data_IF_412058357805
#
_entry.id   IF_412058357805
#
_cell.length_a   1.000
_cell.length_b   1.000
_cell.length_c   1.000
_cell.angle_alpha   90.00
_cell.angle_beta   90.00
_cell.angle_gamma   90.00
#
_symmetry.space_group_name_H-M   'P 1'
#
loop_
_entity.id
_entity.type
_entity.pdbx_description
1 polymer ?
#
# COMPACT_ATOMS: atom_id res chain seq x y z
N UNK A 1 30.55 3.36 34.94
CA UNK A 1 28.97 3.97 34.67
C UNK A 1 28.40 2.74 33.82
N UNK A 2 27.14 2.67 34.90
CA UNK A 2 25.59 2.14 33.95
C UNK A 2 25.03 2.68 33.10
N UNK A 3 25.23 2.29 31.93
CA UNK A 3 24.43 3.21 30.69
C UNK A 3 23.21 3.03 30.84
N UNK A 4 22.36 3.74 31.20
CA UNK A 4 20.51 3.43 31.01
C UNK A 4 20.13 3.61 29.89
N UNK A 5 19.65 2.24 29.20
CA UNK A 5 18.77 2.67 28.00
C UNK A 5 17.72 3.18 28.23
N UNK A 6 17.28 4.40 27.75
CA UNK A 6 15.79 5.09 27.75
C UNK A 6 15.46 4.56 26.41
N UNK A 7 14.32 3.56 26.91
CA UNK A 7 13.66 3.19 26.16
C UNK A 7 12.22 4.38 25.70
N UNK A 8 12.79 4.56 24.41
CA UNK A 8 12.27 5.44 23.59
C UNK A 8 11.44 4.90 22.83
N UNK A 9 9.94 6.43 23.72
CA UNK A 9 8.60 6.43 22.78
C UNK A 9 8.37 6.08 21.46
N UNK A 10 8.80 5.25 21.06
CA UNK A 10 8.69 4.91 19.10
C UNK A 10 7.00 4.99 19.29
N UNK A 11 6.57 6.31 18.25
CA UNK A 11 5.74 7.15 18.41
C UNK A 11 5.25 6.56 16.79
N UNK A 12 4.31 5.56 16.23
CA UNK A 12 4.45 5.41 14.73
C UNK A 12 3.56 6.15 13.97
N UNK A 13 3.91 7.05 13.25
CA UNK A 13 3.17 7.70 12.67
C UNK A 13 2.95 7.08 11.15
N UNK A 14 1.25 6.61 11.04
CA UNK A 14 0.84 5.67 9.41
C UNK A 14 0.23 6.82 8.72
N UNK A 15 0.59 7.16 7.40
CA UNK A 15 -0.24 8.24 6.40
C UNK A 15 -1.19 6.98 5.84
N UNK A 16 -2.47 7.27 5.92
CA UNK A 16 -3.27 6.48 4.93
C UNK A 16 -4.06 7.56 3.80
N UNK A 17 -3.85 6.89 2.75
CA UNK A 17 -4.68 7.49 1.70
C UNK A 17 -5.68 6.71 1.25
N UNK A 18 -6.82 7.02 1.62
CA UNK A 18 -7.74 6.54 0.42
C UNK A 18 -8.25 7.95 0.00
N UNK A 19 -7.85 7.86 -1.39
CA UNK A 19 -8.98 8.73 -2.40
C UNK A 19 -10.55 7.86 -2.52
N UNK A 20 -11.50 8.62 -2.22
CA UNK A 20 -12.21 8.30 -3.64
C UNK A 20 -11.80 8.79 -4.89
N UNK A 21 -11.11 8.26 -5.73
CA UNK A 21 -11.18 8.63 -6.98
C UNK A 21 -12.11 8.14 -7.52
N UNK A 22 -13.21 9.25 -8.66
CA UNK A 22 -13.33 9.02 -9.74
C UNK A 22 -12.49 7.92 -10.63
N UNK A 23 -13.65 7.02 -11.03
CA UNK A 23 -12.36 6.23 -12.01
C UNK A 23 -13.17 6.92 -13.66
N UNK A 24 -12.53 7.53 -14.25
CA UNK A 24 -13.17 7.52 -15.57
C UNK A 24 -12.77 6.16 -15.95
N UNK A 25 -13.82 5.80 -16.80
CA UNK A 25 -13.77 4.42 -17.14
C UNK A 25 -13.93 4.47 -18.68
N UNK A 26 -12.59 5.10 -18.82
CA UNK A 26 -11.71 5.21 -20.24
C UNK A 26 -12.08 3.82 -21.05
N UNK A 27 -13.12 3.80 -21.37
CA UNK A 27 -13.05 2.21 -22.35
C UNK A 27 -14.50 2.33 -23.39
N UNK A 28 -14.13 3.19 -23.98
CA UNK A 28 -15.33 3.81 -25.02
C UNK A 28 -14.82 2.36 -26.10
N UNK A 29 -15.30 1.28 -26.13
CA UNK A 29 -15.83 0.57 -27.26
C UNK A 29 -16.86 0.81 -28.53
N UNK A 30 -16.82 1.63 -29.32
CA UNK A 30 -17.09 1.73 -30.97
C UNK A 30 -17.57 0.55 -30.76
N UNK A 31 -19.05 0.37 -30.54
CA UNK A 31 -20.51 0.09 -31.43
C UNK A 31 -20.89 0.63 -31.97
N UNK A 32 -20.92 0.61 -34.09
CA UNK A 32 -22.15 1.02 -34.19
C UNK A 32 -22.86 -0.28 -34.86
N UNK A 33 -24.21 0.20 -33.96
CA UNK A 33 -25.30 -0.17 -34.53
C UNK A 33 -26.25 0.43 -35.46
N UNK A 34 -26.84 0.16 -36.82
CA UNK A 34 -28.08 0.25 -37.30
C UNK A 34 -29.02 0.69 -36.69
N UNK A 35 -29.74 1.92 -36.97
CA UNK A 35 -30.97 2.43 -37.07
C UNK A 35 -31.88 1.74 -37.50
N UNK A 36 -33.52 1.43 -36.58
CA UNK A 36 -34.81 0.72 -37.12
C UNK A 36 -35.76 1.84 -36.52
N UNK A 37 -36.35 2.00 -37.05
CA UNK A 37 -37.34 2.98 -36.96
C UNK A 37 -38.25 2.55 -35.40
N UNK A 38 -39.23 3.52 -34.94
CA UNK A 38 -40.74 3.59 -35.37
C UNK A 38 -41.00 4.93 -34.16
N UNK A 39 -42.19 5.33 -35.05
CA UNK A 39 -43.19 6.06 -34.49
C UNK A 39 -43.26 7.10 -33.05
N UNK A 40 -43.82 8.14 -33.69
CA UNK A 40 -44.38 9.27 -32.29
C UNK A 40 -45.78 9.02 -31.98
N UNK A 41 -45.92 8.71 -30.97
CA UNK A 41 -47.00 8.82 -30.01
C UNK A 41 -47.44 10.35 -29.07
N UNK A 42 -48.65 10.80 -29.39
CA UNK A 42 -49.04 12.28 -28.50
C UNK A 42 -49.14 11.95 -27.36
N UNK A 43 -48.98 13.06 -26.28
CA UNK A 43 -49.08 12.82 -25.29
C UNK A 43 -50.36 13.88 -24.94
N UNK A 44 -51.38 13.57 -24.23
CA UNK A 44 -52.45 15.20 -23.98
C UNK A 44 -51.99 15.06 -22.39
N UNK A 45 -52.65 16.95 -22.45
CA UNK A 45 -52.67 17.35 -21.21
C UNK A 45 -53.42 17.08 -20.10
N UNK A 46 -53.22 17.30 -18.56
CA UNK A 46 -54.39 17.90 -17.51
C UNK A 46 -54.04 17.86 -16.15
N UNK A 47 -53.87 18.95 -15.51
CA UNK A 47 -54.55 19.16 -14.50
C UNK A 47 -53.31 19.38 -13.11
N UNK A 48 -53.63 20.92 -13.04
CA UNK A 48 -53.50 21.57 -11.56
C UNK A 48 -53.96 20.64 -10.60
N UNK A 49 -53.25 20.93 -9.48
CA UNK A 49 -53.40 20.76 -7.94
C UNK A 49 -53.11 22.06 -7.36
N UNK A 50 -54.08 22.38 -6.46
CA UNK A 50 -53.44 23.77 -5.38
C UNK A 50 -53.40 22.87 -4.23
N UNK A 51 -52.29 23.77 -3.66
CA UNK A 51 -52.10 23.86 -2.20
C UNK A 51 -52.11 25.10 -1.75
N UNK A 52 -52.71 25.53 -0.60
CA UNK A 52 -52.62 26.54 0.21
C UNK A 52 -51.96 26.46 1.56
N UNK A 53 -51.38 27.58 2.11
CA UNK A 53 -50.65 27.78 3.45
C UNK A 53 -50.49 27.19 4.34
N UNK A 54 -49.68 26.47 5.28
CA UNK A 54 -49.28 26.91 6.57
C UNK A 54 -47.94 27.28 7.04
N UNK A 55 -48.31 28.23 7.40
CA UNK A 55 -46.93 29.09 8.93
C UNK A 55 -46.62 28.18 9.74
N UNK A 56 -45.23 28.67 10.35
CA UNK A 56 -44.29 28.51 11.33
C UNK A 56 -43.32 28.57 11.51
N UNK A 57 -42.68 29.59 12.53
CA UNK A 57 -41.77 30.58 12.34
C UNK A 57 -40.66 29.71 12.79
N UNK A 58 -39.15 30.36 12.56
CA UNK A 58 -38.06 30.97 13.31
C UNK A 58 -37.29 29.58 14.39
N UNK A 59 -36.48 29.30 13.82
CA UNK A 59 -35.18 29.53 14.66
C UNK A 59 -33.88 29.52 13.98
N UNK A 60 -33.22 30.65 13.67
CA UNK A 60 -31.58 30.59 13.31
C UNK A 60 -30.50 30.55 14.82
N UNK A 61 -29.71 29.81 14.18
CA UNK A 61 -28.67 29.43 15.86
C UNK A 61 -27.27 29.40 14.67
N UNK A 62 -26.79 30.28 14.74
CA UNK A 62 -25.15 30.28 14.04
C UNK A 62 -24.48 29.45 14.52
N UNK A 63 -23.69 28.96 14.14
CA UNK A 63 -22.48 28.47 14.92
C UNK A 63 -21.38 29.57 14.78
N UNK A 64 -20.21 29.65 15.57
CA UNK A 64 -19.15 30.27 15.28
C UNK A 64 -17.94 30.18 15.61
N UNK A 65 -17.15 29.22 15.64
CA UNK A 65 -15.82 29.32 15.99
C UNK A 65 -14.44 28.55 15.02
N UNK A 66 -13.95 29.44 13.45
CA UNK A 66 -12.98 28.95 13.63
C UNK A 66 -11.59 30.22 14.18
N UNK A 67 -10.99 30.01 14.57
CA UNK A 67 -9.58 31.13 14.84
C UNK A 67 -8.40 31.36 13.51
N UNK A 68 -8.91 32.58 13.10
CA UNK A 68 -8.02 32.84 11.65
C UNK A 68 -6.68 33.27 12.73
N UNK A 69 -5.88 32.64 12.41
CA UNK A 69 -4.81 32.84 12.72
C UNK A 69 -3.28 33.13 11.42
N UNK A 70 -3.72 34.47 11.01
CA UNK A 70 -2.60 35.12 9.91
C UNK A 70 -1.66 35.36 10.48
N UNK A 71 -0.49 34.59 10.03
CA UNK A 71 0.97 35.12 10.49
C UNK A 71 1.16 35.95 9.35
N UNK A 72 1.53 37.50 9.49
CA UNK A 72 2.28 38.01 8.81
C UNK A 72 3.78 37.60 8.73
N UNK A 73 4.30 37.38 7.43
CA UNK A 73 5.88 37.65 7.34
C UNK A 73 6.31 38.68 6.69
N UNK A 74 7.56 39.64 7.24
CA UNK A 74 7.78 40.30 6.66
C UNK A 74 8.94 40.54 5.44
N UNK A 75 8.27 41.35 4.68
CA UNK A 75 9.35 41.71 3.36
C UNK A 75 10.26 42.62 4.01
N UNK A 76 11.37 41.70 2.87
CA UNK A 76 12.82 42.71 2.79
C UNK A 76 13.42 42.58 1.27
N UNK A 77 12.65 43.84 0.61
CA UNK A 77 13.66 44.18 -0.82
C UNK A 77 15.44 44.69 -0.34
N UNK A 78 16.02 44.14 -1.05
CA UNK A 78 17.22 44.89 -1.20
C UNK A 78 18.01 44.72 -2.46
N UNK A 79 18.14 45.76 -3.30
CA UNK A 79 18.21 45.58 -4.71
C UNK A 79 20.01 45.92 -5.19
N UNK A 80 20.98 45.65 -5.81
CA UNK A 80 21.78 45.98 -6.47
C UNK A 80 23.45 45.83 -5.80
N UNK A 81 24.48 45.69 -5.94
CA UNK A 81 24.91 46.07 -7.08
C UNK A 81 26.22 45.58 -7.39
N UNK A 82 26.56 44.69 -8.32
CA UNK A 82 28.23 44.66 -9.41
C UNK A 82 28.22 43.58 -10.14
N UNK A 83 28.27 43.45 -11.57
CA UNK A 83 28.82 43.78 -13.15
C UNK A 83 30.27 42.97 -12.85
N UNK A 84 29.45 42.10 -14.06
CA UNK A 84 31.12 42.08 -15.06
C UNK A 84 32.15 40.65 -14.58
N UNK A 85 32.37 39.66 -15.15
CA UNK A 85 32.96 39.35 -16.41
C UNK A 85 32.80 38.20 -17.68
N UNK A 86 32.65 38.14 -18.56
CA UNK A 86 32.79 37.12 -19.81
C UNK A 86 33.84 36.57 -19.66
N UNK A 87 34.38 35.80 -19.84
CA UNK A 87 35.63 35.13 -20.78
C UNK A 87 35.27 33.45 -21.10
N UNK A 88 35.02 33.23 -22.18
CA UNK A 88 35.36 31.78 -22.74
C UNK A 88 36.69 31.91 -22.81
N UNK A 89 37.24 30.24 -22.34
CA UNK A 89 38.39 29.45 -23.00
C UNK A 89 38.23 27.90 -23.17
N UNK A 90 37.51 27.93 -24.36
CA UNK A 90 37.97 26.55 -25.08
C UNK A 90 39.67 26.04 -24.35
N UNK A 91 40.32 24.97 -23.98
CA UNK A 91 41.10 24.18 -23.92
C UNK A 91 40.78 22.49 -24.33
N UNK A 92 41.06 22.01 -25.71
CA UNK A 92 41.42 20.59 -25.63
C UNK A 92 42.89 20.29 -24.82
N UNK A 93 42.40 19.10 -24.39
CA UNK A 93 43.90 17.65 -24.31
C UNK A 93 43.11 16.89 -23.25
N UNK A 94 42.73 15.76 -24.15
CA UNK A 94 43.81 14.67 -24.58
C UNK A 94 44.62 13.79 -23.71
N UNK A 95 44.67 12.60 -22.74
CA UNK A 95 44.85 11.53 -22.04
C UNK A 95 44.29 10.40 -21.59
N UNK A 96 44.08 9.57 -22.45
CA UNK A 96 44.43 8.08 -22.42
C UNK A 96 44.90 7.23 -21.20
N UNK A 97 43.92 6.46 -21.41
CA UNK A 97 44.34 5.10 -20.64
C UNK A 97 44.67 4.62 -19.72
N UNK A 98 43.55 3.67 -18.45
CA UNK A 98 43.82 3.00 -17.91
C UNK A 98 42.49 1.75 -18.02
N UNK A 99 42.38 0.83 -18.68
CA UNK A 99 41.96 -0.24 -17.77
C UNK A 99 42.41 -1.10 -16.99
N UNK A 100 41.47 -1.48 -15.93
CA UNK A 100 41.77 -2.69 -15.40
C UNK A 100 40.73 -2.83 -14.28
N UNK A 101 39.70 -3.71 -13.79
CA UNK A 101 38.84 -4.01 -12.94
C UNK A 101 38.01 -4.95 -13.17
N UNK A 102 37.79 -5.71 -13.73
CA UNK A 102 36.49 -6.57 -14.31
C UNK A 102 36.26 -7.67 -12.77
N UNK A 103 35.59 -7.43 -11.82
CA UNK A 103 35.17 -7.85 -11.23
C UNK A 103 33.62 -8.71 -11.32
N UNK A 104 33.81 -9.74 -11.99
CA UNK A 104 32.95 -10.75 -12.67
C UNK A 104 31.97 -11.58 -11.37
N UNK A 105 31.82 -11.57 -10.62
CA UNK A 105 30.90 -12.60 -9.91
C UNK A 105 29.60 -13.55 -10.84
N UNK A 106 30.21 -13.92 -11.56
CA UNK A 106 29.25 -15.15 -12.31
C UNK A 106 28.76 -15.97 -11.22
N UNK A 107 27.31 -16.04 -10.65
CA UNK A 107 27.11 -16.64 -10.22
C UNK A 107 26.08 -18.25 -11.00
N UNK A 108 27.32 -18.86 -11.23
CA UNK A 108 26.15 -20.07 -12.25
C UNK A 108 24.90 -20.40 -12.07
N UNK A 109 24.01 -20.72 -12.53
CA UNK A 109 22.97 -21.40 -12.36
C UNK A 109 22.78 -22.81 -12.88
N UNK A 110 23.69 -23.98 -12.47
CA UNK A 110 24.11 -25.33 -12.67
C UNK A 110 22.56 -25.88 -12.32
N UNK A 111 21.51 -26.34 -13.33
CA UNK A 111 20.43 -27.23 -12.92
C UNK A 111 19.12 -27.24 -12.30
N UNK A 112 18.21 -26.77 -13.14
CA UNK A 112 16.49 -25.95 -12.93
C UNK A 112 16.56 -26.81 -14.29
N UNK A 113 15.81 -28.28 -15.02
CA UNK A 113 15.21 -28.61 -15.63
C UNK A 113 14.32 -29.13 -14.87
N UNK A 114 12.96 -28.46 -14.51
CA UNK A 114 12.02 -29.01 -14.01
C UNK A 114 10.49 -28.08 -14.30
N UNK A 115 9.74 -28.54 -15.13
CA UNK A 115 8.58 -28.26 -15.53
C UNK A 115 7.70 -28.79 -14.41
N UNK A 116 7.46 -28.30 -13.48
CA UNK A 116 6.48 -28.61 -12.01
C UNK A 116 6.39 -27.45 -10.86
N UNK A 117 6.20 -26.45 -11.21
CA UNK A 117 6.17 -25.68 -10.62
C UNK A 117 4.75 -25.11 -9.76
N UNK A 118 4.52 -26.20 -9.10
CA UNK A 118 3.23 -26.23 -7.59
C UNK A 118 3.33 -27.14 -6.81
N UNK A 119 4.30 -27.62 -6.54
CA UNK A 119 4.22 -28.32 -4.83
C UNK A 119 5.68 -28.36 -4.45
N UNK A 120 5.77 -26.79 -3.50
CA UNK A 120 6.88 -26.93 -2.59
C UNK A 120 6.24 -27.82 -1.41
N UNK A 121 6.77 -29.38 -1.11
CA UNK A 121 6.41 -30.15 -0.01
C UNK A 121 6.24 -29.17 0.95
N UNK A 122 5.88 -29.08 2.22
CA UNK A 122 5.50 -28.94 3.64
C UNK A 122 6.58 -29.00 4.38
N UNK A 123 7.46 -29.14 4.97
CA UNK A 123 8.76 -29.09 5.93
C UNK A 123 8.11 -28.68 7.27
N UNK A 124 8.00 -30.01 7.59
CA UNK A 124 7.19 -30.50 8.98
C UNK A 124 7.92 -30.13 10.26
N UNK A 125 8.98 -29.13 10.40
CA UNK A 125 9.49 -28.52 11.53
C UNK A 125 9.58 -27.22 11.79
N UNK A 126 8.23 -26.87 11.53
CA UNK A 126 7.99 -25.22 11.85
C UNK A 126 7.52 -24.80 12.60
N UNK A 127 6.45 -25.62 13.49
CA UNK A 127 5.27 -25.26 14.07
C UNK A 127 6.03 -24.94 15.51
N UNK A 128 7.50 -24.94 15.91
CA UNK A 128 8.14 -24.12 16.91
C UNK A 128 9.05 -23.00 16.57
N UNK A 129 8.93 -22.69 15.44
CA UNK A 129 9.82 -21.48 15.23
C UNK A 129 9.12 -20.39 15.31
N UNK A 130 7.66 -20.14 15.05
CA UNK A 130 6.76 -18.83 14.40
C UNK A 130 6.06 -18.89 15.94
N UNK A 131 5.96 -19.79 16.88
CA UNK A 131 5.95 -19.32 18.73
C UNK A 131 7.20 -18.54 19.58
N UNK A 132 8.26 -18.76 18.87
CA UNK A 132 9.42 -18.45 19.39
C UNK A 132 9.64 -16.44 19.27
N UNK A 133 9.40 -16.37 18.08
CA UNK A 133 9.48 -14.98 17.69
C UNK A 133 8.89 -13.98 17.88
N UNK A 134 7.31 -14.63 18.22
CA UNK A 134 6.06 -13.63 18.89
C UNK A 134 6.91 -13.70 20.32
N UNK A 135 7.10 -14.79 21.17
CA UNK A 135 7.79 -14.43 22.56
C UNK A 135 8.73 -13.84 22.84
N UNK A 136 9.78 -13.11 22.20
CA UNK A 136 10.79 -12.69 22.06
C UNK A 136 10.84 -11.68 21.58
N UNK A 137 9.52 -10.76 21.07
CA UNK A 137 9.20 -9.63 20.74
C UNK A 137 9.30 -8.39 22.24
N UNK A 138 10.15 -7.62 21.76
CA UNK A 138 10.53 -6.67 22.62
C UNK A 138 9.50 -5.48 22.85
N UNK A 139 8.63 -5.18 21.89
CA UNK A 139 7.84 -4.46 21.76
C UNK A 139 6.29 -4.77 22.16
N UNK A 140 5.75 -5.98 22.15
CA UNK A 140 4.75 -6.48 22.33
C UNK A 140 4.97 -8.36 22.80
N UNK A 141 5.18 -8.45 23.61
CA UNK A 141 5.80 -9.89 24.21
C UNK A 141 4.56 -11.02 24.19
N UNK A 142 4.78 -11.95 23.33
CA UNK A 142 3.60 -12.98 23.38
C UNK A 142 2.22 -12.82 22.38
N UNK A 143 2.29 -11.30 22.23
CA UNK A 143 1.48 -10.52 21.40
C UNK A 143 0.03 -11.16 21.37
N UNK A 144 -0.68 -11.57 23.10
CA UNK A 144 -2.07 -11.22 23.66
C UNK A 144 -3.18 -11.09 22.41
N UNK A 145 -3.14 -10.46 22.07
CA UNK A 145 -4.18 -9.32 21.19
C UNK A 145 -4.15 -9.31 19.68
N UNK A 146 -3.11 -10.41 19.16
CA UNK A 146 -3.05 -10.61 17.51
C UNK A 146 -3.80 -11.81 17.63
N UNK A 147 -4.84 -11.87 16.51
CA UNK A 147 -5.71 -12.53 16.81
C UNK A 147 -5.20 -13.37 14.80
N UNK A 148 -5.47 -14.78 15.05
CA UNK A 148 -5.15 -15.56 13.73
C UNK A 148 -6.50 -15.15 12.73
N UNK A 149 -5.44 -14.95 11.98
CA UNK A 149 -6.67 -13.84 11.02
C UNK A 149 -7.70 -14.85 10.45
N UNK A 150 -7.55 -16.57 10.55
CA UNK A 150 -9.23 -16.92 10.22
C UNK A 150 -9.55 -17.53 11.68
N UNK A 151 -9.23 -17.24 12.71
CA UNK A 151 -9.77 -17.30 13.68
C UNK A 151 -10.92 -16.30 14.26
N UNK A 152 -10.57 -14.67 13.52
CA UNK A 152 -11.21 -13.69 13.88
C UNK A 152 -12.57 -13.88 13.59
N UNK A 153 -13.31 -12.81 14.83
CA UNK A 153 -14.81 -13.05 14.70
C UNK A 153 -15.00 -11.45 14.87
N UNK A 154 -16.27 -11.06 14.28
CA UNK A 154 -16.58 -9.95 14.49
C UNK A 154 -17.03 -9.41 16.34
N UNK A 155 -17.45 -10.46 16.69
CA UNK A 155 -17.96 -10.58 18.18
C UNK A 155 -17.00 -10.33 19.05
N UNK A 156 -15.42 -10.63 18.21
CA UNK A 156 -13.67 -9.95 18.96
C UNK A 156 -14.27 -8.45 19.14
N UNK A 157 -14.65 -7.75 18.55
CA UNK A 157 -14.76 -6.05 18.53
C UNK A 157 -15.18 -5.46 19.36
N UNK A 158 -15.22 -4.65 19.74
CA UNK A 158 -15.63 -3.53 20.97
C UNK A 158 -17.06 -2.86 20.45
N UNK A 159 -17.96 -2.99 21.44
CA UNK A 159 -19.65 -2.54 20.93
C UNK A 159 -18.65 -0.80 20.16
N UNK A 160 -19.55 -0.27 19.45
CA UNK A 160 -20.92 -0.73 18.99
C UNK A 160 -20.45 -1.63 17.67
N UNK A 161 -19.20 -1.87 17.76
CA UNK A 161 -18.89 -2.62 16.11
C UNK A 161 -19.22 -4.29 16.07
N UNK A 162 -19.44 -4.93 17.58
CA UNK A 162 -19.58 -6.50 17.42
C UNK A 162 -21.18 -6.98 17.23
N UNK A 163 -21.99 -6.32 16.36
CA UNK A 163 -23.06 -6.31 15.98
C UNK A 163 -23.02 -6.04 14.85
N UNK A 164 -21.68 -5.89 14.15
CA UNK A 164 -21.83 -5.66 12.56
C UNK A 164 -21.18 -6.70 12.05
N UNK A 165 -21.47 -7.33 11.01
CA UNK A 165 -20.90 -8.38 10.28
C UNK A 165 -20.33 -7.87 9.21
N UNK A 166 -20.35 -6.83 8.67
CA UNK A 166 -19.55 -6.01 7.65
C UNK A 166 -18.17 -5.80 7.92
N UNK A 167 -17.45 -5.97 9.31
CA UNK A 167 -16.51 -5.41 9.53
C UNK A 167 -15.93 -6.85 9.53
N UNK A 168 -16.51 -8.33 9.57
CA UNK A 168 -15.97 -9.56 9.14
C UNK A 168 -15.55 -9.42 7.29
N UNK A 169 -16.73 -8.93 6.86
CA UNK A 169 -15.88 -8.96 5.17
C UNK A 169 -15.05 -7.62 4.88
N UNK A 170 -14.98 -6.99 5.56
CA UNK A 170 -13.96 -5.83 5.32
C UNK A 170 -12.84 -6.27 6.07
N UNK A 171 -12.68 -7.05 6.83
CA UNK A 171 -11.25 -7.71 7.56
C UNK A 171 -10.85 -8.69 6.72
N UNK A 172 -11.38 -9.81 5.70
CA UNK A 172 -11.49 -10.35 5.16
C UNK A 172 -10.91 -10.09 3.97
N UNK A 173 -11.43 -8.76 3.40
CA UNK A 173 -11.13 -8.09 1.93
C UNK A 173 -10.30 -7.44 2.01
N UNK A 174 -9.60 -6.80 4.00
CA UNK A 174 -8.41 -6.50 3.58
C UNK A 174 -7.15 -7.52 3.73
N UNK A 175 -7.25 -8.38 4.49
CA UNK A 175 -6.37 -9.92 4.84
C UNK A 175 -6.39 -10.72 3.26
N UNK A 176 -7.07 -10.27 2.09
CA UNK A 176 -7.00 -10.45 0.99
C UNK A 176 -5.71 -9.84 -0.10
N UNK A 177 -5.54 -8.57 0.16
CA UNK A 177 -4.86 -7.55 0.16
C UNK A 177 -3.73 -7.63 0.80
N UNK A 178 -3.57 -8.24 1.83
CA UNK A 178 -1.97 -7.98 2.65
C UNK A 178 -1.08 -9.11 1.82
N UNK A 179 0.19 -8.99 2.02
CA UNK A 179 1.31 -9.74 1.83
C UNK A 179 2.69 -9.77 2.26
N UNK A 180 2.82 -10.99 3.03
CA UNK A 180 4.41 -10.96 3.48
C UNK A 180 5.42 -10.18 2.71
N UNK A 181 6.25 -9.10 3.15
CA UNK A 181 6.75 -9.03 2.47
C UNK A 181 8.18 -9.46 3.24
N UNK A 182 9.47 -10.30 2.10
CA UNK A 182 10.75 -10.56 2.60
C UNK A 182 11.60 -10.33 1.56
N UNK A 183 12.55 -9.96 1.86
CA UNK A 183 13.77 -9.74 0.94
C UNK A 183 15.31 -10.12 1.63
N UNK A 184 15.96 -10.99 1.12
CA UNK A 184 17.91 -11.02 2.11
C UNK A 184 18.90 -10.19 1.46
N UNK A 185 19.28 -9.30 2.35
CA UNK A 185 20.13 -8.34 2.52
C UNK A 185 19.90 -7.09 2.94
N UNK A 186 20.81 -6.32 2.66
CA UNK A 186 20.63 -4.66 3.17
C UNK A 186 20.77 -3.70 1.83
N UNK A 187 20.70 -2.88 1.26
CA UNK A 187 21.04 -2.38 0.10
C UNK A 187 22.22 -1.33 0.85
N UNK A 188 23.40 -1.09 0.09
CA UNK A 188 24.80 -0.60 0.24
C UNK A 188 24.55 1.08 0.74
N UNK A 189 23.82 1.20 0.22
CA UNK A 189 23.65 2.93 0.07
C UNK A 189 21.50 3.22 1.41
N UNK A 190 21.71 2.07 2.17
CA UNK A 190 20.15 2.32 3.25
C UNK A 190 20.84 3.23 3.96
N UNK A 191 19.07 4.29 4.31
CA UNK A 191 19.40 5.45 5.09
C UNK A 191 19.70 4.80 6.30
N UNK A 192 21.07 5.34 7.02
CA UNK A 192 21.13 5.06 8.74
C UNK A 192 20.04 5.38 9.62
N UNK A 193 19.44 6.25 9.22
CA UNK A 193 17.68 6.09 10.32
C UNK A 193 17.28 4.61 9.57
N UNK A 194 17.16 4.12 9.02
CA UNK A 194 16.62 2.69 8.51
C UNK A 194 17.54 1.49 9.08
N UNK A 195 18.70 1.60 9.92
CA UNK A 195 19.58 0.90 10.41
C UNK A 195 18.50 -0.92 10.43
N UNK A 196 18.69 -1.30 9.49
CA UNK A 196 18.55 -3.03 9.72
C UNK A 196 19.11 -3.58 10.70
N UNK A 197 18.46 -4.08 11.65
CA UNK A 197 19.40 -4.97 12.86
C UNK A 197 19.75 -6.24 12.44
N UNK A 198 19.34 -6.94 11.48
CA UNK A 198 19.25 -8.27 10.59
C UNK A 198 19.63 -8.36 9.43
N UNK A 199 20.39 -8.90 8.96
CA UNK A 199 20.54 -9.76 7.19
C UNK A 199 19.16 -10.33 6.90
N UNK A 200 18.07 -10.52 7.32
CA UNK A 200 17.07 -10.61 6.86
C UNK A 200 15.49 -9.73 7.12
N UNK A 201 15.26 -8.85 6.59
CA UNK A 201 13.99 -7.99 6.35
C UNK A 201 12.84 -8.60 6.60
N UNK A 202 12.05 -8.67 7.19
CA UNK A 202 10.46 -9.53 7.30
C UNK A 202 9.70 -8.19 7.64
N UNK A 203 8.39 -8.00 6.81
CA UNK A 203 7.19 -7.04 6.89
C UNK A 203 6.32 -7.56 6.50
N UNK A 204 5.40 -6.68 6.19
CA UNK A 204 4.36 -6.50 5.97
C UNK A 204 3.98 -5.59 4.56
N UNK A 205 2.85 -6.08 3.64
CA UNK A 205 2.92 -4.87 2.24
C UNK A 205 1.09 -4.83 1.78
N UNK A 206 1.07 -4.19 0.99
CA UNK A 206 -0.81 -3.90 0.83
C UNK A 206 -0.31 -3.70 -0.31
N UNK A 207 -1.47 -4.60 -1.28
CA UNK A 207 -1.87 -4.76 -2.93
C UNK A 207 -2.94 -3.61 -2.77
N UNK A 208 -2.23 -2.33 -4.11
CA UNK A 208 -2.78 -1.14 -4.46
C UNK A 208 -3.44 -1.40 -5.38
N UNK A 209 -2.93 -1.85 -6.31
CA UNK A 209 -3.28 -2.03 -7.47
C UNK A 209 -2.85 -3.56 -8.38
N UNK A 210 -3.65 -3.96 -9.38
CA UNK A 210 -3.74 -5.16 -10.18
C UNK A 210 -4.13 -4.85 -11.67
N UNK A 211 -3.11 -4.53 -12.69
CA UNK A 211 -3.60 -4.73 -14.00
C UNK A 211 -2.85 -5.01 -14.94
N UNK A 212 -3.44 -6.10 -16.08
CA UNK A 212 -3.27 -6.86 -17.23
C UNK A 212 -2.28 -5.91 -17.81
N UNK A 213 -0.60 -6.66 -18.78
CA UNK A 213 -0.56 -6.10 -19.46
C UNK A 213 -0.59 -6.23 -20.49
N UNK A 214 -0.35 -6.19 -21.86
CA UNK A 214 -0.31 -6.86 -22.96
C UNK A 214 1.08 -6.42 -23.74
N UNK A 215 1.81 -7.42 -24.57
CA UNK A 215 2.93 -7.22 -25.23
C UNK A 215 2.71 -6.13 -26.43
N UNK A 216 3.35 -5.11 -26.75
CA UNK A 216 3.07 -4.25 -27.40
C UNK A 216 4.65 -4.02 -28.29
N UNK A 217 4.93 -3.57 -29.28
CA UNK A 217 6.23 -3.61 -29.95
C UNK A 217 7.37 -3.52 -29.11
N UNK A 218 6.96 -2.48 -28.46
CA UNK A 218 8.00 -1.12 -27.28
C UNK A 218 7.85 -1.97 -26.01
N UNK A 219 7.32 -2.62 -25.45
CA UNK A 219 7.08 -3.42 -23.94
C UNK A 219 7.42 -4.55 -23.70
N UNK A 220 8.12 -5.01 -22.94
CA UNK A 220 8.78 -6.23 -22.55
C UNK A 220 8.47 -6.22 -21.35
N UNK A 221 7.97 -7.61 -20.78
CA UNK A 221 8.25 -7.99 -19.49
C UNK A 221 9.07 -8.15 -18.90
N UNK A 222 9.35 -7.19 -17.46
CA UNK A 222 10.97 -6.78 -16.67
C UNK A 222 11.28 -8.01 -15.65
N UNK A 223 10.39 -9.19 -15.91
CA UNK A 223 11.27 -10.69 -15.39
C UNK A 223 12.23 -10.77 -16.33
N UNK A 224 13.68 -10.78 -15.52
CA UNK A 224 14.85 -11.21 -15.98
C UNK A 224 14.83 -12.42 -17.15
N UNK A 225 14.05 -13.51 -16.27
CA UNK A 225 13.71 -15.09 -17.09
C UNK A 225 13.35 -14.83 -18.56
N UNK A 226 12.82 -13.55 -18.41
CA UNK A 226 11.78 -13.16 -19.73
C UNK A 226 12.75 -12.13 -21.00
N UNK A 227 13.47 -12.03 -20.21
CA UNK A 227 14.80 -11.05 -21.28
C UNK A 227 15.38 -12.21 -21.99
N UNK A 228 16.02 -13.52 -20.99
CA UNK A 228 16.80 -13.91 -21.54
C UNK A 228 16.11 -15.51 -22.15
N UNK A 229 14.73 -15.42 -21.70
CA UNK A 229 13.76 -16.82 -22.53
C UNK A 229 13.12 -16.41 -23.86
N UNK A 230 13.54 -16.28 -24.90
CA UNK A 230 13.31 -16.10 -26.10
C UNK A 230 11.70 -16.92 -26.81
N UNK A 231 12.34 -18.12 -26.28
CA UNK A 231 10.89 -18.95 -26.52
C UNK A 231 9.34 -18.90 -25.89
N UNK A 232 9.37 -18.04 -24.76
CA UNK A 232 8.13 -17.57 -24.07
C UNK A 232 7.71 -15.75 -23.89
N UNK A 233 7.97 -15.09 -24.42
CA UNK A 233 7.62 -13.78 -24.39
C UNK A 233 6.48 -14.06 -24.05
N UNK A 234 6.08 -13.53 -22.79
CA UNK A 234 4.68 -13.78 -22.05
C UNK A 234 3.86 -12.65 -22.79
N UNK A 235 3.01 -13.11 -23.96
CA UNK A 235 2.18 -11.93 -24.67
C UNK A 235 1.64 -11.24 -23.73
N UNK A 236 1.55 -11.50 -22.30
CA UNK A 236 0.85 -10.88 -21.57
C UNK A 236 1.14 -11.46 -19.98
N UNK A 237 1.37 -9.83 -19.03
CA UNK A 237 1.82 -10.42 -17.36
C UNK A 237 0.79 -9.27 -16.81
N UNK A 238 0.98 -9.80 -15.41
CA UNK A 238 0.66 -8.49 -14.78
C UNK A 238 1.36 -7.66 -14.01
N UNK A 239 1.06 -6.23 -13.82
CA UNK A 239 1.90 -5.36 -12.51
C UNK A 239 1.11 -5.32 -11.76
N UNK A 240 1.93 -5.68 -10.89
CA UNK A 240 1.11 -5.51 -9.39
C UNK A 240 1.94 -4.71 -8.22
N UNK A 241 0.99 -3.36 -7.93
CA UNK A 241 1.61 -2.35 -7.22
C UNK A 241 1.57 -2.86 -5.70
N UNK A 242 2.20 -2.39 -4.58
CA UNK A 242 2.45 -3.20 -3.33
C UNK A 242 2.79 -1.78 -2.98
N UNK A 243 2.19 -1.71 -1.23
CA UNK A 243 2.52 -0.02 -0.59
C UNK A 243 3.40 -1.09 0.45
N UNK A 244 4.30 -0.56 0.92
CA UNK A 244 4.94 -0.98 2.02
C UNK A 244 5.92 0.26 2.99
N UNK A 245 6.73 -0.21 4.58
CA UNK A 245 6.98 0.97 4.43
C UNK A 245 8.28 1.43 4.21
N UNK A 246 8.74 2.54 4.01
CA UNK A 246 10.36 2.57 3.20
C UNK A 246 11.46 1.83 3.67
N UNK A 247 11.43 1.81 5.16
CA UNK A 247 12.02 1.06 6.54
C UNK A 247 12.01 -0.38 5.73
N UNK A 248 11.18 -0.54 5.39
CA UNK A 248 11.26 -2.14 5.17
C UNK A 248 11.97 -2.53 3.69
N UNK A 249 11.23 -1.45 2.99
CA UNK A 249 12.18 -1.54 1.49
C UNK A 249 12.58 0.09 1.02
N UNK A 250 13.74 0.08 0.69
CA UNK A 250 13.92 1.41 0.73
C UNK A 250 14.88 2.24 -0.57
N UNK A 251 14.61 0.57 -1.62
CA UNK A 251 15.62 1.38 -2.91
C UNK A 251 15.35 0.10 -3.65
N UNK A 252 15.28 0.13 -5.29
CA UNK A 252 15.66 -0.44 -5.98
C UNK A 252 16.48 -1.58 -6.09
N UNK A 253 17.56 -1.33 -5.19
CA UNK A 253 18.36 -2.57 -5.26
C UNK A 253 17.44 -3.73 -4.21
N UNK A 254 16.64 -3.45 -3.06
CA UNK A 254 15.99 -4.02 -2.26
C UNK A 254 14.86 -4.77 -3.07
N UNK A 255 14.27 -3.65 -4.07
CA UNK A 255 12.66 -3.98 -4.60
C UNK A 255 13.40 -5.14 -5.43
N UNK A 256 14.08 -5.33 -6.32
CA UNK A 256 14.50 -6.30 -7.08
C UNK A 256 14.62 -7.52 -6.09
N UNK A 257 14.91 -8.02 -5.38
CA UNK A 257 15.09 -8.75 -3.83
C UNK A 257 14.27 -9.11 -3.47
N UNK A 258 13.09 -8.21 -3.39
CA UNK A 258 12.09 -8.61 -2.32
C UNK A 258 10.79 -9.16 -2.82
N UNK A 259 10.74 -10.53 -2.53
CA UNK A 259 9.62 -11.65 -2.46
C UNK A 259 8.24 -11.25 -1.65
N UNK A 260 6.87 -11.07 -2.33
CA UNK A 260 6.14 -11.02 -1.49
C UNK A 260 5.15 -12.19 -1.73
N UNK A 261 5.01 -13.16 -0.84
CA UNK A 261 4.43 -14.10 -0.13
C UNK A 261 2.99 -13.89 -0.02
N UNK A 262 1.63 -14.10 -0.98
CA UNK A 262 0.19 -14.25 -0.65
C UNK A 262 -0.36 -15.34 -0.17
N UNK A 263 -1.59 -15.22 0.67
CA UNK A 263 -2.30 -15.78 1.10
C UNK A 263 -1.14 -17.05 2.58
N UNK A 264 -0.39 -16.57 2.94
CA UNK A 264 0.55 -17.33 4.18
C UNK A 264 -0.33 -16.39 5.30
N UNK A 265 -1.73 -17.53 5.47
CA UNK A 265 -2.39 -17.17 6.80
C UNK A 265 -2.12 -18.71 7.87
N UNK A 266 -1.44 -19.39 7.33
CA UNK A 266 -0.44 -20.61 8.53
C UNK A 266 0.39 -21.31 7.60
N UNK A 267 1.14 -22.06 8.45
CA UNK A 267 2.53 -23.07 7.86
C UNK A 267 2.06 -23.99 7.03
N UNK A 268 0.60 -24.12 6.37
CA UNK A 268 0.74 -25.32 5.29
C UNK A 268 0.22 -24.58 4.43
N UNK A 269 -0.12 -23.33 4.21
CA UNK A 269 -0.93 -22.52 3.45
C UNK A 269 -0.54 -22.73 1.84
N UNK A 270 -0.82 -23.21 0.51
CA UNK A 270 -0.70 -22.95 -0.07
C UNK A 270 -0.57 -21.31 -0.57
N UNK A 271 1.07 -20.75 -1.09
CA UNK A 271 1.35 -19.41 -1.14
C UNK A 271 1.42 -19.01 -2.64
N UNK A 272 1.17 -17.87 -2.85
CA UNK A 272 1.30 -17.42 -4.53
C UNK A 272 2.67 -16.73 -4.14
N UNK A 273 3.50 -16.79 -4.95
CA UNK A 273 4.70 -15.69 -4.75
C UNK A 273 4.89 -14.71 -6.57
N UNK A 274 5.13 -13.15 -5.85
CA UNK A 274 5.39 -12.27 -6.75
C UNK A 274 6.83 -11.70 -6.46
N UNK A 275 7.34 -11.09 -7.77
CA UNK A 275 8.62 -10.60 -7.16
C UNK A 275 8.95 -9.36 -7.56
N UNK A 276 9.66 -8.64 -6.76
CA UNK A 276 9.55 -7.19 -7.09
C UNK A 276 10.61 -6.89 -8.25
N UNK A 277 10.27 -5.87 -8.83
CA UNK A 277 11.19 -5.30 -10.57
C UNK A 277 11.63 -4.16 -10.04
N UNK A 278 10.99 -2.83 -9.79
CA UNK A 278 11.17 -1.83 -9.84
C UNK A 278 10.38 -1.01 -8.85
N UNK A 279 11.54 0.40 -8.02
CA UNK A 279 10.30 0.98 -7.24
C UNK A 279 9.63 2.00 -8.17
N UNK A 280 8.41 2.08 -7.62
CA UNK A 280 7.66 3.21 -8.23
C UNK A 280 7.83 4.68 -7.58
N UNK A 281 7.93 4.57 -6.14
CA UNK A 281 7.56 5.92 -5.64
C UNK A 281 8.21 5.12 -4.16
N UNK A 282 9.10 6.26 -3.67
CA UNK A 282 9.34 6.48 -2.28
C UNK A 282 9.50 7.59 -1.59
N UNK A 283 8.85 7.38 -0.08
CA UNK A 283 8.72 8.90 0.55
C UNK A 283 9.67 8.36 2.03
N UNK A 284 11.08 8.97 2.52
CA UNK A 284 11.51 8.79 3.38
C UNK A 284 10.23 9.80 4.27
N UNK A 285 10.17 11.13 4.17
CA UNK A 285 9.11 11.78 5.31
C UNK A 285 7.89 11.07 6.03
N UNK A 286 6.84 10.16 4.73
CA UNK A 286 6.02 9.14 5.39
C UNK A 286 6.33 8.26 5.54
N UNK A 287 7.62 7.85 5.29
CA UNK A 287 7.74 5.93 5.69
C UNK A 287 7.26 5.48 4.47
N UNK A 288 6.88 5.94 3.75
CA UNK A 288 6.55 4.63 2.55
C UNK A 288 7.13 4.35 1.07
N UNK A 289 6.64 3.04 0.68
CA UNK A 289 7.61 2.89 -0.24
C UNK A 289 6.52 1.95 -1.34
N UNK A 290 5.97 2.06 -2.28
CA UNK A 290 5.51 1.73 -3.10
C UNK A 290 6.29 1.43 -4.07
N UNK A 291 6.48 -0.19 -4.59
CA UNK A 291 6.79 -0.69 -5.77
C UNK A 291 6.34 -1.41 -6.73
N UNK A 292 6.30 -2.54 -8.21
CA UNK A 292 5.84 -3.30 -8.56
C UNK A 292 6.45 -4.44 -8.59
N UNK A 293 5.40 -5.56 -8.35
CA UNK A 293 5.50 -6.71 -8.78
C UNK A 293 5.16 -7.17 -9.93
N UNK A 294 6.02 -8.08 -10.56
CA UNK A 294 4.99 -8.39 -12.20
C UNK A 294 5.15 -10.28 -11.77
N UNK A 295 4.23 -11.20 -12.51
CA UNK A 295 3.58 -12.21 -12.25
C UNK A 295 2.81 -12.62 -14.14
N UNK A 296 3.22 -13.71 -14.34
CA UNK A 296 2.68 -14.69 -15.56
C UNK A 296 1.73 -15.20 -15.39
N UNK A 297 0.92 -14.85 -13.97
CA UNK A 297 0.00 -15.96 -13.42
C UNK A 297 -1.39 -14.64 -13.73
N UNK A 298 -2.44 -14.68 -14.81
CA UNK A 298 -3.22 -13.99 -15.65
C UNK A 298 -4.33 -14.21 -14.54
N UNK A 299 -4.45 -15.33 -14.05
CA UNK A 299 -6.13 -15.76 -13.43
C UNK A 299 -5.34 -15.03 -11.93
N UNK A 300 -4.44 -15.22 -11.48
CA UNK A 300 -4.03 -14.22 -10.30
C UNK A 300 -4.41 -13.14 -10.22
N UNK A 301 -4.14 -12.56 -11.94
CA UNK A 301 -4.22 -11.05 -11.63
C UNK A 301 -5.40 -10.51 -11.94
N UNK A 302 -6.23 -11.36 -12.64
CA UNK A 302 -8.18 -10.62 -12.64
C UNK A 302 -8.20 -11.16 -10.96
N UNK A 303 -7.91 -12.19 -10.22
CA UNK A 303 -8.24 -12.51 -9.05
C UNK A 303 -8.24 -11.13 -8.01
N UNK A 304 -6.71 -10.92 -7.74
CA UNK A 304 -6.88 -9.37 -7.45
C UNK A 304 -7.57 -8.11 -7.48
N UNK A 305 -7.64 -7.91 -9.42
CA UNK A 305 -8.20 -7.19 -9.56
C UNK A 305 -9.99 -6.95 -8.79
N UNK A 306 -10.81 -7.71 -8.78
CA UNK A 306 -11.93 -8.37 -8.18
C UNK A 306 -11.56 -8.23 -6.97
N UNK A 307 -10.64 -8.57 -5.96
CA UNK A 307 -10.00 -8.47 -4.20
C UNK A 307 -10.28 -6.70 -4.43
N UNK A 308 -9.47 -6.34 -4.92
CA UNK A 308 -9.37 -4.66 -4.63
C UNK A 308 -11.24 -3.79 -4.94
N UNK A 309 -11.54 -4.36 -5.98
CA UNK A 309 -13.07 -3.46 -6.12
C UNK A 309 -13.83 -3.88 -4.94
N UNK A 310 -13.48 -5.37 -4.42
CA UNK A 310 -14.81 -5.28 -3.13
C UNK A 310 -14.32 -5.07 -2.23
N UNK A 311 -13.38 -4.81 -1.82
CA UNK A 311 -12.60 -3.65 -0.66
C UNK A 311 -12.78 -2.44 -0.70
N UNK A 312 -13.14 -1.76 -2.14
CA UNK A 312 -12.97 -0.38 -2.53
C UNK A 312 -14.78 -0.54 -1.92
N UNK A 313 -16.17 -1.11 -2.74
CA UNK A 313 -16.91 -1.51 -2.40
C UNK A 313 -17.68 -1.38 -1.01
N UNK A 314 -17.27 -2.72 -0.43
CA UNK A 314 -16.94 -2.70 1.02
C UNK A 314 -16.88 -1.12 2.22
N UNK A 315 -15.66 -0.43 1.62
CA UNK A 315 -15.09 0.27 2.42
C UNK A 315 -16.10 1.81 2.04
N UNK A 316 -16.74 2.08 0.87
CA UNK A 316 -17.84 3.33 0.56
C UNK A 316 -18.89 3.02 1.43
N UNK A 317 -19.64 1.62 1.79
CA UNK A 317 -20.37 1.43 1.95
C UNK A 317 -20.32 1.32 3.73
N UNK A 318 -18.98 0.99 4.33
CA UNK A 318 -18.82 1.46 5.50
C UNK A 318 -18.54 2.77 5.71
N UNK A 319 -17.53 3.25 5.17
CA UNK A 319 -17.89 4.59 5.40
C UNK A 319 -18.90 5.75 5.23
N UNK A 320 -20.20 5.41 4.03
CA UNK A 320 -21.31 5.93 3.91
C UNK A 320 -22.23 5.49 5.53
N UNK A 321 -22.28 5.34 6.06
CA UNK A 321 -22.18 4.65 7.21
C UNK A 321 -22.16 4.87 8.64
N UNK A 322 -20.68 5.35 8.58
CA UNK A 322 -20.12 5.79 10.03
C UNK A 322 -19.35 6.88 9.60
N UNK A 323 -19.43 8.06 8.90
CA UNK A 323 -18.95 9.11 8.48
C UNK A 323 -19.67 10.22 9.56
N UNK A 324 -21.20 9.71 9.73
CA UNK A 324 -21.82 10.95 10.46
C UNK A 324 -21.72 10.85 11.97
N UNK A 325 -21.41 9.52 12.73
CA UNK A 325 -20.63 9.19 13.50
C UNK A 325 -19.55 10.20 14.39
N UNK A 326 -19.69 10.56 15.64
CA UNK A 326 -18.78 11.17 16.13
C UNK A 326 -17.88 11.00 17.06
N UNK A 327 -18.12 9.54 17.11
CA UNK A 327 -17.22 8.96 18.22
C UNK A 327 -16.60 7.12 17.19
N UNK A 328 -16.57 7.38 16.12
CA UNK A 328 -15.72 6.71 15.43
C UNK A 328 -13.90 6.49 15.12
N UNK A 329 -13.49 5.87 16.12
CA UNK A 329 -11.81 5.96 16.37
C UNK A 329 -11.45 4.14 16.40
N UNK A 330 -12.61 3.37 15.79
CA UNK A 330 -11.91 2.20 15.84
C UNK A 330 -10.88 2.09 14.58
N UNK A 331 -9.90 1.22 14.60
CA UNK A 331 -8.49 1.01 13.93
C UNK A 331 -8.47 -0.51 13.94
N UNK A 332 -8.21 -0.89 12.69
CA UNK A 332 -8.21 -2.09 12.05
C UNK A 332 -6.74 -2.43 11.63
N UNK A 333 -6.24 -3.30 11.37
CA UNK A 333 -4.52 -3.56 11.28
C UNK A 333 -4.31 -5.33 11.00
N UNK A 334 -4.65 -5.71 10.04
CA UNK A 334 -3.92 -6.90 9.38
C UNK A 334 -2.58 -7.03 8.93
N UNK A 335 -1.74 -7.78 9.15
CA UNK A 335 -0.32 -7.80 9.27
C UNK A 335 0.15 -9.19 9.19
N UNK A 336 1.59 -9.40 8.91
CA UNK A 336 2.30 -10.40 9.19
C UNK A 336 3.60 -10.18 10.17
N UNK A 337 3.02 -10.28 11.78
CA UNK A 337 3.83 -9.28 12.28
C UNK A 337 5.19 -10.48 12.73
N UNK A 338 6.47 -10.16 12.31
CA UNK A 338 7.65 -10.21 12.60
C UNK A 338 7.84 -11.81 11.36
N UNK A 339 6.92 -11.54 10.38
CA UNK A 339 6.87 -12.74 9.13
C UNK A 339 6.13 -13.81 8.87
N UNK A 340 5.65 -13.91 10.31
CA UNK A 340 4.71 -14.90 10.58
C UNK A 340 3.50 -15.45 9.74
N UNK A 341 2.46 -16.25 10.05
CA UNK A 341 1.24 -16.22 9.59
C UNK A 341 0.70 -14.85 9.69
N UNK A 342 -0.81 -14.43 9.14
CA UNK A 342 -1.66 -13.41 8.94
C UNK A 342 -2.37 -13.22 9.90
N UNK A 343 -1.93 -12.17 11.01
CA UNK A 343 -2.63 -11.57 12.01
C UNK A 343 -3.70 -9.78 11.98
N UNK A 344 -5.05 -10.18 12.61
CA UNK A 344 -5.47 -8.88 12.77
C UNK A 344 -5.05 -8.17 14.11
N UNK A 345 -5.35 -7.01 14.15
CA UNK A 345 -5.57 -6.30 15.90
C UNK A 345 -6.20 -5.03 15.43
N UNK A 346 -6.82 -5.03 16.73
CA UNK A 346 -7.92 -3.69 16.72
C UNK A 346 -7.18 -2.43 18.10
N UNK A 347 -8.14 -1.53 17.60
CA UNK A 347 -7.57 -0.41 18.59
C UNK A 347 -8.39 0.76 18.36
N UNK A 348 -7.93 1.92 18.75
CA UNK A 348 -8.57 2.89 18.88
C UNK A 348 -7.48 4.09 17.99
N UNK A 349 -7.70 4.94 17.27
CA UNK A 349 -6.91 6.43 17.44
C UNK A 349 -6.98 7.30 18.02
N UNK A 350 -6.31 7.97 18.64
CA UNK A 350 -6.30 8.73 19.98
C UNK A 350 -6.09 10.43 19.04
N UNK A 351 -5.35 10.22 18.14
CA UNK A 351 -5.91 11.63 17.68
C UNK A 351 -5.28 11.73 15.97
N UNK A 352 -6.02 12.65 15.30
CA UNK A 352 -5.57 12.39 13.61
C UNK A 352 -5.18 13.87 13.35
N UNK A 353 -4.19 14.09 12.67
CA UNK A 353 -3.41 14.81 11.50
C UNK A 353 -3.86 15.08 10.62
N UNK A 354 -4.08 15.96 9.84
CA UNK A 354 -4.92 16.40 8.59
C UNK A 354 -3.60 17.62 8.27
N UNK A 355 -2.72 16.61 7.35
CA UNK A 355 -1.59 17.46 6.53
C UNK A 355 -2.25 18.30 5.31
N UNK A 356 -0.96 18.80 4.68
CA UNK A 356 -1.06 18.94 3.48
C UNK A 356 -2.37 18.43 2.61
N UNK A 357 -3.15 19.47 1.69
CA UNK A 357 -4.07 19.04 0.73
C UNK A 357 -3.08 18.48 -0.89
N UNK A 358 -3.76 17.44 -0.96
CA UNK A 358 -2.88 16.51 -2.45
C UNK A 358 -3.94 17.36 -3.84
N UNK A 359 -3.33 17.52 -4.66
CA UNK A 359 -3.94 17.77 -5.97
C UNK A 359 -5.75 17.27 -6.33
N UNK A 360 -6.12 16.36 -5.54
CA UNK A 360 -7.49 15.59 -5.60
C UNK A 360 -8.42 15.66 -4.37
N UNK A 361 -8.20 17.22 -3.56
CA UNK A 361 -8.96 17.23 -2.53
C UNK A 361 -8.52 15.95 -1.51
N UNK A 362 -7.76 15.52 -1.84
CA UNK A 362 -7.04 14.25 -0.71
C UNK A 362 -7.12 14.98 0.47
N UNK A 363 -6.53 14.37 1.31
CA UNK A 363 -5.80 14.91 2.58
C UNK A 363 -4.31 13.92 3.09
N UNK A 364 -3.35 13.96 3.23
CA UNK A 364 -2.20 13.42 4.11
C UNK A 364 -2.84 13.28 5.27
N UNK A 365 -3.18 12.13 5.64
CA UNK A 365 -3.48 12.00 7.18
C UNK A 365 -2.55 11.05 8.02
N UNK A 366 -2.02 11.52 8.68
CA UNK A 366 -1.13 10.82 10.36
C UNK A 366 -2.36 10.56 11.13
N UNK A 367 -2.27 9.04 12.01
CA UNK A 367 -3.28 8.57 13.20
C UNK A 367 -2.11 8.43 14.02
N UNK A 368 -2.43 8.76 15.61
CA UNK A 368 -1.80 8.33 16.50
C UNK A 368 -2.91 7.10 17.11
N UNK A 369 -1.96 6.04 17.44
CA UNK A 369 -3.46 4.92 18.08
C UNK A 369 -2.73 4.32 19.03
N UNK A 370 -3.18 3.28 19.83
CA UNK A 370 -3.03 2.60 21.08
C UNK A 370 -3.46 0.55 20.80
N UNK A 371 -3.55 0.91 18.81
CA UNK A 371 -3.28 -0.45 18.41
C UNK A 371 -2.60 -1.38 18.52
N UNK A 372 -2.35 -2.95 19.10
CA UNK A 372 -1.38 -3.15 19.47
C UNK A 372 -0.81 -3.72 17.65
N UNK A 373 0.55 -3.67 17.69
CA UNK A 373 1.94 -3.73 16.66
C UNK A 373 3.09 -3.64 16.80
N UNK A 374 4.11 -4.32 16.25
CA UNK A 374 5.31 -4.80 16.14
C UNK A 374 6.31 -4.19 15.03
N UNK A 375 7.35 -4.08 15.18
CA UNK A 375 8.11 -3.91 14.39
C UNK A 375 7.99 -4.48 12.98
N UNK A 376 7.51 -5.96 12.68
CA UNK A 376 7.19 -6.74 11.25
C UNK A 376 5.68 -6.66 10.97
N UNK A 377 5.01 -5.36 11.74
CA UNK A 377 3.61 -5.07 11.23
C UNK A 377 3.63 -4.30 10.42
N UNK A 378 4.97 -3.12 10.36
CA UNK A 378 5.48 -2.21 9.58
C UNK A 378 4.89 -2.41 7.75
N UNK A 379 4.53 -1.29 7.33
CA UNK A 379 3.59 -1.66 6.18
C UNK A 379 2.47 -2.49 5.63
N UNK A 380 1.94 -2.74 6.87
CA UNK A 380 0.58 -3.30 7.06
C UNK A 380 -0.27 -2.37 6.84
N UNK A 381 -1.56 -2.72 5.88
CA UNK A 381 -2.61 -1.28 5.98
C UNK A 381 -3.44 -1.17 7.06
N UNK A 382 -3.56 -0.27 7.86
CA UNK A 382 -4.24 0.45 8.57
C UNK A 382 -5.98 0.67 7.65
N UNK A 383 -6.79 0.70 8.06
CA UNK A 383 -8.21 0.95 8.13
C UNK A 383 -8.74 2.12 9.05
#
# INVERSE_FOLDING_TARGET
>A
GKQTVLAGDNKKILTICYPPDVIDDGNKTNVHSQGANTRKRKTPSAKNLKQSPVSGDNKQILDPCLPNNEAKEPNKNEQNVRAKKRKKSSAKKSKQTLLSGDDKLALHPSDANNKDSNNLSPCKKHKSAVSLQLKDCRKYPGHPKFYPFYDFSYLDLQHPYNNERQFNDLVRALGNLVVKVYFIGTSPDRPPVYMATTEECKGTGNIVSSVMKRKKDSMHCPLLECEVCKEHPGSQWGEITVDTAAHVVCDDHEVKRTICVLDYNDENAIVKILQGVRKNKISEVNDTCKFMCVTHDTKLVGELRKKIKSLQKIHEQLYKKYVTLTQNNLVILVSHPHGCQKHVTFGQYTRKYVSKRLRSKTYYTKYKYNLPSCPGSSGAPIY
#
